data_IF_446627475403
#
_entry.id   IF_446627475403
#
_cell.length_a   1.000
_cell.length_b   1.000
_cell.length_c   1.000
_cell.angle_alpha   90.00
_cell.angle_beta   90.00
_cell.angle_gamma   90.00
#
_symmetry.space_group_name_H-M   'P 1'
#
loop_
_entity.id
_entity.type
_entity.pdbx_description
1 polymer ?
#
# COMPACT_ATOMS: atom_id res chain seq x y z
N UNK A 1 -15.52 -58.14 -65.21
CA UNK A 1 -15.09 -56.95 -65.23
C UNK A 1 -14.70 -56.76 -63.66
N UNK A 2 -13.24 -57.07 -63.37
CA UNK A 2 -12.77 -57.08 -62.05
C UNK A 2 -13.09 -55.77 -61.07
N UNK A 3 -13.74 -56.03 -60.17
CA UNK A 3 -13.52 -54.26 -59.40
C UNK A 3 -12.35 -54.38 -59.17
N UNK A 4 -11.80 -52.83 -58.99
CA UNK A 4 -10.87 -52.85 -58.69
C UNK A 4 -10.63 -52.52 -57.33
N UNK A 5 -9.75 -53.08 -56.19
CA UNK A 5 -10.00 -53.08 -54.92
C UNK A 5 -9.96 -50.99 -54.69
N UNK A 6 -11.03 -50.59 -53.52
CA UNK A 6 -10.80 -49.85 -53.42
C UNK A 6 -9.76 -49.34 -52.05
N UNK A 7 -9.08 -48.42 -52.16
CA UNK A 7 -7.87 -48.27 -50.94
C UNK A 7 -8.31 -47.74 -50.12
N UNK A 8 -8.03 -48.60 -48.98
CA UNK A 8 -8.48 -48.51 -47.39
C UNK A 8 -8.51 -47.09 -47.25
N UNK A 9 -9.72 -46.55 -46.82
CA UNK A 9 -10.49 -45.33 -46.08
C UNK A 9 -9.64 -45.08 -44.84
N UNK A 10 -8.49 -43.90 -45.13
CA UNK A 10 -7.44 -43.66 -44.16
C UNK A 10 -8.57 -43.26 -42.21
N UNK A 11 -8.30 -43.99 -41.72
CA UNK A 11 -9.01 -43.22 -40.66
C UNK A 11 -9.47 -42.20 -40.28
N UNK A 12 -10.70 -41.76 -39.49
CA UNK A 12 -10.78 -40.51 -39.46
C UNK A 12 -9.95 -39.20 -38.23
N UNK A 13 -9.89 -39.93 -37.40
CA UNK A 13 -8.86 -39.52 -36.36
C UNK A 13 -7.63 -39.06 -36.42
N UNK A 14 -6.72 -39.43 -37.32
CA UNK A 14 -5.36 -39.55 -37.92
C UNK A 14 -5.56 -37.80 -38.24
N UNK A 15 -6.33 -37.42 -39.39
CA UNK A 15 -6.61 -36.35 -39.61
C UNK A 15 -6.56 -35.01 -38.32
N UNK A 16 -7.58 -35.41 -37.59
CA UNK A 16 -7.78 -34.44 -36.73
C UNK A 16 -6.84 -34.69 -35.49
N UNK A 17 -6.19 -35.57 -35.13
CA UNK A 17 -5.26 -36.18 -34.31
C UNK A 17 -3.61 -35.20 -34.96
N UNK A 18 -3.67 -35.04 -36.55
CA UNK A 18 -2.67 -33.94 -36.94
C UNK A 18 -2.86 -32.69 -36.51
N UNK A 19 -4.24 -32.27 -37.20
CA UNK A 19 -4.53 -30.59 -36.43
C UNK A 19 -4.58 -30.69 -35.32
N UNK A 20 -4.74 -31.50 -34.77
CA UNK A 20 -4.73 -31.25 -32.78
C UNK A 20 -3.06 -31.26 -32.65
N UNK A 21 -2.16 -32.08 -33.34
CA UNK A 21 -1.07 -31.55 -32.86
C UNK A 21 0.01 -30.49 -33.57
N UNK A 22 -0.78 -30.10 -34.39
CA UNK A 22 0.02 -28.78 -35.12
C UNK A 22 -0.90 -27.55 -33.92
N UNK A 23 -1.99 -27.87 -33.66
CA UNK A 23 -2.58 -26.33 -33.00
C UNK A 23 -2.43 -26.42 -31.73
N UNK A 24 -2.00 -27.49 -30.88
CA UNK A 24 -1.86 -27.82 -29.11
C UNK A 24 -0.61 -26.74 -28.93
N UNK A 25 0.52 -26.97 -29.73
CA UNK A 25 1.92 -26.04 -29.50
C UNK A 25 1.20 -24.63 -29.92
N UNK A 26 0.39 -24.27 -29.93
CA UNK A 26 -0.46 -22.43 -29.56
C UNK A 26 -0.63 -22.29 -28.81
N UNK A 27 -1.10 -22.97 -27.82
CA UNK A 27 -1.38 -23.13 -26.56
C UNK A 27 0.14 -22.46 -25.38
N UNK A 28 1.28 -23.61 -25.94
CA UNK A 28 2.35 -22.64 -24.94
C UNK A 28 2.94 -20.95 -25.14
N UNK A 29 2.49 -20.82 -26.51
CA UNK A 29 3.06 -19.51 -26.54
C UNK A 29 2.48 -18.68 -25.68
N UNK A 30 0.89 -19.00 -25.67
CA UNK A 30 -0.55 -18.23 -25.48
C UNK A 30 -0.39 -18.46 -23.60
N UNK A 31 -0.04 -19.44 -23.59
CA UNK A 31 0.49 -19.36 -22.28
C UNK A 31 1.19 -18.23 -21.26
N UNK A 32 2.40 -18.35 -22.04
CA UNK A 32 3.94 -17.50 -21.58
C UNK A 32 3.22 -16.04 -21.54
N UNK A 33 2.66 -15.60 -23.27
CA UNK A 33 1.89 -14.30 -23.21
C UNK A 33 1.07 -13.83 -21.99
N UNK A 34 0.37 -14.25 -21.83
CA UNK A 34 -0.77 -14.46 -20.84
C UNK A 34 -0.32 -14.04 -19.18
N UNK A 35 0.63 -15.08 -19.05
CA UNK A 35 1.39 -15.42 -17.39
C UNK A 35 2.45 -14.05 -17.55
N UNK A 36 2.97 -13.71 -18.88
CA UNK A 36 3.83 -12.45 -18.79
C UNK A 36 3.36 -11.45 -18.43
N UNK A 37 1.89 -11.21 -19.47
CA UNK A 37 1.24 -9.96 -19.41
C UNK A 37 0.45 -9.60 -17.94
N UNK A 38 -0.07 -10.99 -17.20
CA UNK A 38 -0.57 -10.50 -16.13
C UNK A 38 0.15 -10.29 -14.77
N UNK A 39 1.28 -11.15 -14.84
CA UNK A 39 2.44 -10.70 -14.08
C UNK A 39 2.68 -9.36 -14.06
N UNK A 40 3.04 -8.41 -15.40
CA UNK A 40 3.44 -7.30 -15.45
C UNK A 40 2.06 -6.26 -15.24
N UNK A 41 0.61 -6.46 -15.15
CA UNK A 41 -0.16 -5.97 -14.86
C UNK A 41 -0.29 -5.60 -13.57
N UNK A 42 -0.30 -7.11 -12.76
CA UNK A 42 -0.38 -7.11 -11.62
C UNK A 42 0.99 -6.22 -10.87
N UNK A 43 2.13 -6.43 -11.69
CA UNK A 43 3.23 -5.60 -11.23
C UNK A 43 2.99 -4.31 -11.37
N UNK A 44 2.34 -3.78 -11.97
CA UNK A 44 2.18 -2.35 -12.44
C UNK A 44 1.10 -1.76 -11.33
N UNK A 45 0.35 -2.43 -10.97
CA UNK A 45 -0.78 -2.03 -10.17
C UNK A 45 -0.51 -2.07 -8.86
N UNK A 46 0.84 -3.45 -8.55
CA UNK A 46 1.30 -3.03 -6.96
C UNK A 46 2.47 -1.92 -6.99
N UNK A 47 2.84 -1.54 -8.13
CA UNK A 47 3.72 -0.51 -8.13
C UNK A 47 2.86 0.92 -7.90
N UNK A 48 1.80 1.57 -8.34
CA UNK A 48 1.02 2.41 -8.35
C UNK A 48 0.41 2.46 -6.71
N UNK A 49 0.09 1.48 -6.37
CA UNK A 49 -0.45 0.75 -4.66
C UNK A 49 0.62 1.41 -4.04
N UNK A 50 1.52 0.23 -3.96
CA UNK A 50 2.88 1.15 -2.90
C UNK A 50 3.26 2.48 -3.04
N UNK A 51 3.42 3.38 -4.34
CA UNK A 51 3.54 4.39 -4.07
C UNK A 51 2.70 5.12 -3.47
N UNK A 52 1.24 4.85 -3.29
CA UNK A 52 0.22 5.52 -2.85
C UNK A 52 0.63 4.81 -1.32
N UNK A 53 0.57 3.94 -1.19
CA UNK A 53 1.27 3.25 0.80
C UNK A 53 2.46 4.21 1.62
N UNK A 54 3.40 4.21 0.26
CA UNK A 54 4.66 5.52 0.96
C UNK A 54 4.24 6.71 1.07
N UNK A 55 3.68 7.31 -0.03
CA UNK A 55 3.34 8.85 0.26
C UNK A 55 2.39 9.23 1.53
N UNK A 56 1.20 8.20 1.71
CA UNK A 56 0.34 8.56 2.45
C UNK A 56 1.61 8.23 4.34
N UNK A 57 2.35 7.48 4.13
CA UNK A 57 3.20 6.65 4.89
C UNK A 57 4.35 8.34 5.92
N UNK A 58 4.65 8.43 4.37
CA UNK A 58 5.56 9.62 4.64
C UNK A 58 4.58 10.69 4.76
N UNK A 59 3.97 11.33 4.31
CA UNK A 59 2.71 12.28 4.68
C UNK A 59 2.12 11.99 6.01
N UNK A 60 2.18 11.08 6.54
CA UNK A 60 2.22 11.13 8.11
C UNK A 60 3.10 11.40 9.11
N UNK A 61 4.45 11.03 8.52
CA UNK A 61 5.83 11.14 8.92
C UNK A 61 6.29 12.31 9.26
N UNK A 62 6.22 13.27 7.97
CA UNK A 62 6.57 14.91 7.72
C UNK A 62 5.59 15.68 8.66
N UNK A 63 4.37 15.13 8.46
CA UNK A 63 3.79 16.42 9.89
C UNK A 63 4.23 16.23 11.24
N UNK A 64 4.84 15.32 11.40
CA UNK A 64 5.37 15.17 13.32
C UNK A 64 6.59 15.66 12.77
N UNK A 65 7.00 15.77 12.00
CA UNK A 65 8.84 15.64 11.65
C UNK A 65 9.27 16.90 12.73
N UNK A 66 8.46 17.84 12.25
CA UNK A 66 9.00 19.72 12.63
C UNK A 66 8.43 19.98 13.69
N UNK A 67 7.36 19.30 14.97
CA UNK A 67 7.31 19.61 16.01
C UNK A 67 7.76 19.84 16.94
N UNK A 68 8.63 18.72 17.23
CA UNK A 68 9.73 19.15 18.33
C UNK A 68 10.85 20.18 18.05
N UNK A 69 11.27 20.95 17.03
CA UNK A 69 11.71 21.76 16.51
C UNK A 69 11.21 23.03 16.77
N UNK A 70 9.74 23.22 16.31
CA UNK A 70 8.93 24.20 16.64
C UNK A 70 8.91 24.53 18.26
N UNK A 71 8.58 23.50 18.48
CA UNK A 71 7.69 23.18 19.65
C UNK A 71 8.72 23.71 20.93
N UNK A 72 10.63 22.92 21.00
CA UNK A 72 11.12 22.85 21.75
C UNK A 72 11.05 24.66 21.84
N UNK A 73 10.88 25.73 21.74
CA UNK A 73 11.05 27.17 21.94
C UNK A 73 10.55 27.80 22.66
N UNK A 74 9.00 27.03 22.93
CA UNK A 74 8.14 27.67 23.81
C UNK A 74 8.53 27.55 25.09
N UNK A 75 8.68 28.93 26.24
CA UNK A 75 9.24 29.11 27.43
C UNK A 75 8.61 28.48 28.52
N UNK A 76 7.51 27.59 28.34
CA UNK A 76 6.88 26.68 29.18
C UNK A 76 7.78 25.76 29.29
N UNK A 77 8.34 25.11 28.00
CA UNK A 77 9.26 23.85 28.10
C UNK A 77 10.62 24.10 28.59
N UNK A 78 11.25 25.40 28.27
CA UNK A 78 12.53 26.13 28.88
C UNK A 78 12.45 26.15 29.89
N UNK A 79 11.29 27.04 30.95
CA UNK A 79 11.61 27.15 32.59
C UNK A 79 11.24 25.79 33.28
N UNK A 80 11.12 24.67 32.85
CA UNK A 80 10.91 22.80 33.26
C UNK A 80 12.66 22.87 33.31
N UNK A 81 13.17 22.92 32.31
CA UNK A 81 14.64 22.85 31.65
C UNK A 81 15.18 23.64 32.92
N UNK A 82 15.36 24.96 32.86
CA UNK A 82 15.91 25.67 33.96
C UNK A 82 15.58 25.48 35.39
N UNK A 83 14.37 24.99 35.82
CA UNK A 83 14.09 24.48 37.39
C UNK A 83 13.55 23.50 37.16
N UNK A 84 13.77 22.03 37.41
CA UNK A 84 13.15 20.87 36.93
C UNK A 84 12.39 20.83 38.20
N UNK A 85 12.53 21.15 39.40
CA UNK A 85 11.75 21.62 40.45
C UNK A 85 10.81 22.00 40.77
N UNK A 86 10.42 22.99 40.36
CA UNK A 86 9.14 24.10 40.27
C UNK A 86 8.25 23.06 39.75
N UNK A 87 7.32 22.69 40.53
CA UNK A 87 6.04 21.87 40.30
C UNK A 87 5.57 22.42 39.56
N UNK A 88 4.59 24.08 39.52
CA UNK A 88 4.25 24.44 38.99
C UNK A 88 4.64 24.27 37.22
N UNK A 89 5.72 24.68 37.23
CA UNK A 89 6.40 24.34 35.50
C UNK A 89 6.03 23.42 35.33
N UNK A 90 6.37 22.50 35.85
CA UNK A 90 6.64 20.84 35.13
C UNK A 90 5.16 20.72 35.01
N UNK A 91 4.07 20.57 35.76
CA UNK A 91 2.92 20.77 35.58
C UNK A 91 1.51 21.54 34.37
N UNK A 92 2.43 22.78 34.16
CA UNK A 92 1.96 23.54 33.43
C UNK A 92 2.33 23.17 32.13
N UNK A 93 3.84 22.47 32.08
CA UNK A 93 4.22 21.61 30.83
C UNK A 93 3.38 20.72 30.22
N UNK A 94 3.51 19.48 30.96
CA UNK A 94 2.45 18.54 31.26
C UNK A 94 1.45 18.84 30.32
N UNK A 95 0.29 20.03 31.46
CA UNK A 95 -1.04 20.46 30.40
C UNK A 95 -0.81 20.53 28.91
N UNK A 96 0.41 21.31 28.94
CA UNK A 96 0.83 22.17 27.42
C UNK A 96 0.90 20.99 26.79
N UNK A 97 1.40 19.80 26.92
CA UNK A 97 1.89 18.94 26.03
C UNK A 97 1.18 17.83 25.82
N UNK A 98 -0.06 17.85 26.59
CA UNK A 98 -1.44 17.02 26.71
C UNK A 98 -2.35 17.76 25.79
N UNK A 99 -2.33 19.00 26.20
CA UNK A 99 -3.35 19.67 24.78
C UNK A 99 -2.97 19.75 23.26
N UNK A 100 -1.29 19.87 23.16
CA UNK A 100 -0.54 19.60 22.00
C UNK A 100 -1.48 18.63 21.29
N UNK A 101 -1.17 16.78 22.01
CA UNK A 101 -1.08 15.99 21.78
C UNK A 101 -2.46 15.22 21.39
N UNK A 102 -3.59 16.00 21.97
CA UNK A 102 -5.11 16.11 21.35
C UNK A 102 -5.48 16.50 20.08
N UNK A 103 -4.47 17.77 19.70
CA UNK A 103 -4.80 18.87 18.59
C UNK A 103 -4.18 18.07 17.32
N UNK A 104 -2.79 17.52 17.83
CA UNK A 104 -1.75 17.08 16.91
C UNK A 104 -1.85 15.45 16.47
N UNK A 105 -2.84 15.00 16.94
CA UNK A 105 -3.21 13.84 16.47
C UNK A 105 -1.53 12.58 17.07
N UNK A 106 -0.88 13.41 17.88
CA UNK A 106 0.67 12.48 18.24
C UNK A 106 -0.04 11.56 19.41
N UNK A 107 0.94 10.27 19.19
CA UNK A 107 0.66 9.49 20.42
C UNK A 107 1.27 10.43 22.27
N UNK A 108 2.26 10.40 21.77
CA UNK A 108 2.67 11.46 23.28
C UNK A 108 3.86 11.95 22.85
N UNK A 109 4.27 13.16 23.53
CA UNK A 109 5.49 14.02 23.53
C UNK A 109 5.80 14.51 25.22
N UNK A 110 7.23 14.21 25.00
CA UNK A 110 7.62 13.92 26.42
C UNK A 110 9.55 15.35 26.19
N UNK A 111 9.63 16.04 27.38
CA UNK A 111 10.80 16.60 27.20
C UNK A 111 11.88 16.00 28.58
N UNK A 112 12.79 15.71 27.59
CA UNK A 112 13.98 15.38 28.63
C UNK A 112 15.14 16.13 28.93
N UNK A 113 15.52 16.06 30.06
CA UNK A 113 16.56 16.85 30.26
C UNK A 113 17.70 16.65 29.34
N UNK A 114 19.04 17.08 29.75
CA UNK A 114 20.86 16.74 29.00
C UNK A 114 20.86 15.60 29.05
N UNK A 115 20.51 14.65 30.25
CA UNK A 115 20.96 13.21 30.49
C UNK A 115 19.84 12.06 29.99
N UNK A 116 18.61 12.62 29.96
CA UNK A 116 17.61 11.56 29.28
C UNK A 116 16.97 11.48 29.94
N UNK A 117 16.74 12.27 31.29
CA UNK A 117 15.69 12.06 31.93
C UNK A 117 14.42 12.32 31.72
N UNK A 118 13.21 12.31 31.63
CA UNK A 118 12.44 12.76 31.44
C UNK A 118 11.77 13.12 32.48
N UNK A 119 11.40 14.71 31.77
CA UNK A 119 10.65 15.78 33.08
C UNK A 119 9.39 16.64 33.04
N UNK A 120 8.64 16.15 32.01
CA UNK A 120 7.72 16.35 31.67
C UNK A 120 6.90 15.77 30.47
N UNK A 121 6.18 15.26 30.53
CA UNK A 121 5.21 14.57 28.95
C UNK A 121 3.64 14.54 29.53
N UNK A 122 3.39 14.23 28.09
CA UNK A 122 1.44 14.25 27.64
C UNK A 122 1.10 13.64 28.44
N UNK A 123 1.48 12.68 28.75
CA UNK A 123 1.09 11.17 29.57
C UNK A 123 1.24 11.14 30.53
N UNK A 124 1.64 12.51 31.53
CA UNK A 124 1.82 12.49 33.00
C UNK A 124 0.85 11.71 34.20
N UNK A 125 0.00 11.47 33.60
CA UNK A 125 -1.70 11.03 34.37
C UNK A 125 -2.19 9.84 34.45
N UNK A 126 -0.87 8.81 33.47
CA UNK A 126 -1.15 7.63 32.96
C UNK A 126 -0.49 7.00 33.72
N UNK A 127 -1.01 5.24 34.25
CA UNK A 127 -0.03 4.42 34.85
C UNK A 127 1.50 3.93 34.02
N UNK A 128 1.64 4.46 32.41
CA UNK A 128 2.33 4.04 31.45
C UNK A 128 3.20 5.80 31.07
N UNK A 129 3.14 6.25 32.29
CA UNK A 129 3.52 7.91 32.51
C UNK A 129 5.16 7.07 31.99
N UNK A 130 6.05 8.31 30.98
CA UNK A 130 7.24 8.58 30.75
C UNK A 130 7.87 9.43 31.63
N UNK A 131 7.18 10.35 32.42
CA UNK A 131 7.50 10.99 33.50
C UNK A 131 8.98 10.58 34.17
N UNK A 132 10.00 10.48 34.72
CA UNK A 132 11.01 9.65 35.64
C UNK A 132 11.15 9.31 34.92
N UNK A 133 11.67 8.60 33.86
CA UNK A 133 11.66 7.37 32.81
C UNK A 133 13.45 8.33 31.85
N UNK A 134 14.13 7.12 31.75
CA UNK A 134 15.29 8.15 31.19
C UNK A 134 15.24 7.04 29.93
N UNK A 135 15.31 7.79 28.98
CA UNK A 135 16.17 7.18 27.42
C UNK A 135 17.06 7.96 26.70
N UNK A 136 18.13 8.27 27.53
CA UNK A 136 19.30 8.38 27.30
C UNK A 136 19.90 7.32 26.12
N UNK A 137 19.38 6.13 26.10
CA UNK A 137 20.10 5.20 25.38
C UNK A 137 19.30 5.26 24.08
N UNK A 138 18.62 5.88 23.60
CA UNK A 138 17.97 5.72 22.21
C UNK A 138 19.20 6.65 21.26
N UNK A 139 18.81 6.00 20.22
CA UNK A 139 19.49 6.68 18.77
C UNK A 139 18.61 8.48 18.89
N UNK A 140 17.43 8.49 18.94
CA UNK A 140 17.08 9.53 18.84
C UNK A 140 17.43 11.01 19.60
N UNK A 141 17.70 10.25 20.77
CA UNK A 141 18.42 11.73 22.00
C UNK A 141 19.64 11.70 21.70
N UNK A 142 20.69 10.24 21.31
CA UNK A 142 21.99 11.21 21.36
C UNK A 142 21.82 12.08 19.46
N UNK A 143 21.41 11.57 19.00
CA UNK A 143 21.33 12.61 17.19
C UNK A 143 21.04 13.99 17.81
N UNK A 144 19.79 14.22 18.43
CA UNK A 144 19.11 15.27 18.79
C UNK A 144 20.70 15.93 19.93
N UNK A 145 21.36 15.89 20.92
CA UNK A 145 21.92 16.15 21.46
C UNK A 145 23.55 16.50 20.41
N UNK A 146 23.37 16.03 19.70
CA UNK A 146 24.30 16.50 18.34
C UNK A 146 23.59 17.72 18.20
N UNK A 147 22.54 18.35 18.00
CA UNK A 147 21.98 19.36 17.48
C UNK A 147 21.22 18.91 16.06
N UNK A 148 20.94 17.66 15.89
CA UNK A 148 20.53 17.32 14.44
C UNK A 148 18.87 16.30 14.57
N UNK A 149 18.30 16.38 13.99
CA UNK A 149 17.05 15.87 13.93
C UNK A 149 17.16 14.44 14.26
N UNK A 150 16.64 13.76 15.79
CA UNK A 150 16.72 12.88 16.20
C UNK A 150 15.42 11.95 15.32
N UNK A 151 15.11 10.80 14.70
CA UNK A 151 14.59 9.90 14.08
C UNK A 151 14.80 8.17 14.33
N UNK A 152 13.64 7.33 14.96
CA UNK A 152 13.90 6.47 15.27
C UNK A 152 11.97 5.60 15.34
N UNK A 153 12.65 4.31 15.03
CA UNK A 153 11.58 3.78 15.21
C UNK A 153 11.61 2.85 16.31
N UNK A 154 10.86 2.36 16.89
CA UNK A 154 11.12 1.10 18.14
C UNK A 154 9.82 0.95 18.74
N UNK A 155 9.84 0.05 19.39
CA UNK A 155 8.40 -0.46 20.77
C UNK A 155 8.98 0.78 21.53
N UNK A 156 7.64 1.15 22.54
CA UNK A 156 8.15 2.07 23.93
C UNK A 156 8.85 0.80 24.84
N UNK A 157 9.03 0.78 25.35
CA UNK A 157 9.85 -0.09 27.02
C UNK A 157 8.50 0.37 28.20
N UNK A 158 8.68 1.21 28.24
CA UNK A 158 7.13 1.52 29.47
C UNK A 158 6.25 1.35 28.40
N UNK A 159 5.61 1.52 27.68
CA UNK A 159 4.47 1.23 27.08
C UNK A 159 3.66 0.34 26.12
N UNK A 160 4.93 -0.29 25.92
CA UNK A 160 4.64 -1.34 25.07
C UNK A 160 4.43 -1.57 23.91
N UNK A 161 4.23 0.23 23.25
CA UNK A 161 3.54 0.20 22.00
C UNK A 161 4.60 0.50 21.04
N UNK A 162 4.25 0.13 19.50
CA UNK A 162 5.24 0.29 18.62
C UNK A 162 5.27 2.42 18.41
N UNK A 163 6.23 2.74 18.08
CA UNK A 163 6.18 3.99 17.36
C UNK A 163 7.41 4.86 16.55
N UNK A 164 6.85 5.94 16.13
CA UNK A 164 7.84 6.23 15.34
C UNK A 164 8.44 7.50 16.30
N UNK A 165 9.66 7.80 16.57
CA UNK A 165 10.18 8.89 17.54
C UNK A 165 10.87 10.04 16.33
N UNK A 166 10.21 11.48 17.29
CA UNK A 166 11.03 12.58 16.56
C UNK A 166 11.41 13.46 17.81
N UNK A 167 12.67 13.96 17.53
CA UNK A 167 13.23 14.59 18.65
C UNK A 167 14.36 15.61 18.24
N UNK A 168 14.30 16.69 18.64
CA UNK A 168 14.87 17.79 18.32
C UNK A 168 15.56 18.54 19.66
N UNK A 169 16.54 19.04 19.70
CA UNK A 169 17.11 19.75 20.77
C UNK A 169 16.28 21.56 21.33
N UNK A 170 16.00 21.47 22.43
CA UNK A 170 15.69 22.35 23.34
C UNK A 170 16.97 23.25 23.34
N UNK A 171 16.99 24.47 22.91
CA UNK A 171 18.01 25.66 23.23
C UNK A 171 17.78 26.60 24.44
N UNK A 172 18.93 27.17 24.82
CA UNK A 172 18.51 28.32 25.24
C UNK A 172 19.68 29.09 24.67
N UNK A 173 19.84 30.28 23.99
CA UNK A 173 21.24 30.65 23.10
C UNK A 173 21.61 29.38 21.83
N UNK A 174 22.93 29.31 22.20
CA UNK A 174 23.79 28.24 21.25
C UNK A 174 23.95 27.54 22.38
N UNK A 175 23.37 26.94 23.45
CA UNK A 175 23.62 25.96 24.59
C UNK A 175 22.05 24.65 24.05
N UNK A 176 22.50 23.46 24.15
CA UNK A 176 21.31 22.78 24.28
C UNK A 176 20.90 22.42 25.65
N UNK A 177 20.09 22.40 26.40
CA UNK A 177 19.63 22.58 27.65
C UNK A 177 18.24 20.83 27.62
N UNK A 178 17.92 20.17 26.53
CA UNK A 178 17.06 19.68 26.63
C UNK A 178 16.88 18.73 25.30
N UNK A 179 16.06 17.87 25.67
CA UNK A 179 15.10 17.28 24.16
C UNK A 179 14.15 17.27 24.04
N UNK A 180 12.78 17.99 23.60
CA UNK A 180 11.99 17.24 22.96
C UNK A 180 11.31 16.33 22.07
N UNK A 181 10.51 15.26 22.04
CA UNK A 181 10.42 14.01 21.41
C UNK A 181 8.55 13.99 20.78
N UNK A 182 8.28 14.17 20.17
CA UNK A 182 6.90 13.73 19.89
C UNK A 182 6.93 12.25 19.51
N UNK A 183 6.21 11.30 19.85
CA UNK A 183 6.08 10.08 19.83
C UNK A 183 4.92 9.82 18.69
N UNK A 184 5.42 8.89 17.62
CA UNK A 184 3.79 8.95 16.21
C UNK A 184 3.54 7.42 16.18
N UNK A 185 2.20 7.16 16.53
CA UNK A 185 1.37 5.80 16.15
C UNK A 185 1.69 5.86 15.09
N UNK A 186 1.93 4.15 14.82
CA UNK A 186 1.73 3.55 13.19
C UNK A 186 0.67 2.82 13.54
N UNK A 187 -0.01 2.58 14.20
CA UNK A 187 -1.20 1.04 14.43
C UNK A 187 -1.95 1.49 13.10
N UNK A 188 -2.71 2.84 13.32
CA UNK A 188 -3.73 3.35 12.41
C UNK A 188 -3.21 3.05 10.95
N UNK A 189 -1.84 3.65 10.32
CA UNK A 189 -0.95 3.08 9.23
C UNK A 189 -1.25 1.34 9.07
N UNK A 190 -1.06 0.88 9.99
CA UNK A 190 -0.54 -0.65 9.75
C UNK A 190 -2.53 -1.01 9.07
N UNK A 191 -3.26 -0.52 9.84
CA UNK A 191 -4.55 -1.16 10.22
C UNK A 191 -5.55 -0.68 8.62
N UNK A 192 -5.23 0.59 8.59
CA UNK A 192 -5.06 0.97 6.81
C UNK A 192 -4.69 -0.30 5.81
N UNK A 193 -3.36 -0.82 5.54
CA UNK A 193 -2.79 -2.15 5.21
C UNK A 193 -3.37 -3.62 4.92
N UNK A 194 -4.00 -3.35 6.56
CA UNK A 194 -4.93 -4.89 6.19
C UNK A 194 -5.69 -4.75 6.16
N UNK A 195 -6.81 -3.98 4.97
CA UNK A 195 -7.97 -3.71 4.04
C UNK A 195 -7.85 -4.27 2.74
N UNK A 196 -6.62 -4.31 1.89
CA UNK A 196 -6.23 -5.05 0.86
C UNK A 196 -6.35 -6.67 0.42
N UNK A 197 -6.00 -7.27 -0.49
CA UNK A 197 -5.80 -8.72 -0.70
C UNK A 197 -4.77 -9.03 -0.57
N UNK A 198 -3.72 -7.66 -0.61
CA UNK A 198 -2.01 -7.95 -0.98
C UNK A 198 -1.50 -7.92 -0.27
N UNK A 199 -0.50 -8.65 0.57
CA UNK A 199 0.21 -8.59 1.75
C UNK A 199 0.90 -7.12 1.77
N UNK A 200 1.24 -6.29 2.69
CA UNK A 200 2.17 -5.48 2.91
C UNK A 200 3.26 -5.59 4.01
N UNK A 201 4.42 -4.97 3.78
CA UNK A 201 5.27 -4.92 4.82
C UNK A 201 6.47 -4.15 5.15
N UNK A 202 6.64 -3.59 5.88
CA UNK A 202 7.78 -2.63 6.02
C UNK A 202 9.03 -3.43 6.52
N UNK A 203 10.06 -3.38 6.17
CA UNK A 203 11.28 -3.07 6.81
C UNK A 203 11.83 -2.42 6.93
N UNK A 204 12.79 -2.32 8.51
CA UNK A 204 13.77 -1.29 8.48
C UNK A 204 15.27 -1.62 7.84
N UNK A 205 16.15 -0.93 8.41
CA UNK A 205 17.86 -1.24 7.80
C UNK A 205 18.18 -2.63 7.85
N UNK A 206 17.59 -3.24 9.22
CA UNK A 206 17.99 -4.49 9.41
C UNK A 206 17.26 -5.72 8.55
N UNK A 207 16.33 -5.28 7.93
CA UNK A 207 15.56 -6.31 7.22
C UNK A 207 14.17 -6.77 8.12
N UNK A 208 14.15 -6.14 8.91
CA UNK A 208 12.74 -6.55 10.70
C UNK A 208 11.82 -6.27 10.16
N UNK A 209 10.49 -6.83 9.69
CA UNK A 209 9.73 -6.17 9.84
C UNK A 209 8.93 -5.53 10.67
N UNK A 210 8.75 -4.27 10.95
CA UNK A 210 8.36 -3.48 11.58
C UNK A 210 6.87 -3.17 11.75
N UNK A 211 6.22 -2.67 10.27
CA UNK A 211 4.78 -2.64 9.94
C UNK A 211 4.35 -3.81 8.91
N UNK A 212 3.13 -4.32 9.10
CA UNK A 212 2.69 -5.33 8.32
C UNK A 212 1.22 -5.53 7.81
N UNK A 213 0.82 -5.92 7.20
CA UNK A 213 -0.76 -6.74 7.06
C UNK A 213 -1.07 -7.56 7.75
N UNK A 214 0.14 -8.35 8.52
CA UNK A 214 -0.36 -9.60 8.44
C UNK A 214 0.70 -9.77 9.97
N UNK A 215 -0.28 -9.94 11.26
CA UNK A 215 0.47 -9.45 12.61
C UNK A 215 1.34 -10.87 12.75
N UNK A 216 1.32 -11.74 12.29
CA UNK A 216 1.82 -12.88 12.36
C UNK A 216 3.72 -12.54 11.84
N UNK A 217 4.09 -11.70 10.86
CA UNK A 217 5.21 -11.37 10.53
C UNK A 217 5.64 -10.38 10.85
N UNK A 218 5.22 -9.68 11.74
CA UNK A 218 6.01 -8.71 12.79
C UNK A 218 6.82 -9.08 13.57
N UNK A 219 8.23 -8.17 13.79
CA UNK A 219 9.10 -8.12 13.65
C UNK A 219 9.58 -9.57 13.71
N UNK A 220 9.73 -10.31 12.27
CA UNK A 220 10.76 -11.13 11.85
C UNK A 220 11.57 -10.62 10.94
N UNK A 221 12.59 -11.61 10.68
CA UNK A 221 13.82 -10.49 9.94
C UNK A 221 13.69 -11.47 8.36
N UNK A 222 13.31 -10.54 7.28
CA UNK A 222 13.24 -11.02 5.86
C UNK A 222 14.82 -11.61 5.32
N UNK A 223 15.86 -11.24 5.95
CA UNK A 223 17.16 -11.77 5.85
C UNK A 223 17.91 -12.53 7.48
N UNK A 224 19.01 -13.11 7.31
CA UNK A 224 19.81 -13.45 8.13
C UNK A 224 20.50 -11.99 8.85
N UNK A 225 20.46 -11.94 9.68
CA UNK A 225 21.25 -10.66 11.00
C UNK A 225 22.84 -11.21 10.78
N UNK A 226 23.70 -10.51 10.96
CA UNK A 226 24.72 -10.19 11.41
C UNK A 226 25.01 -9.96 12.52
N UNK A 227 26.24 -10.54 13.24
CA UNK A 227 26.23 -10.33 14.95
C UNK A 227 26.38 -9.15 15.38
N UNK A 228 26.97 -7.89 14.03
CA UNK A 228 26.99 -6.76 14.70
C UNK A 228 25.74 -5.99 15.04
N UNK A 229 24.94 -6.47 13.84
CA UNK A 229 23.19 -5.88 13.56
C UNK A 229 22.86 -6.34 15.16
N UNK A 230 23.10 -7.87 15.35
CA UNK A 230 22.34 -8.18 17.09
C UNK A 230 23.01 -7.60 18.05
N UNK A 231 24.03 -7.13 18.19
CA UNK A 231 24.68 -6.36 19.29
C UNK A 231 24.07 -5.40 19.50
N UNK A 232 24.01 -4.41 18.33
CA UNK A 232 23.45 -3.04 17.83
C UNK A 232 21.80 -3.27 18.20
N UNK A 233 21.13 -4.33 18.08
CA UNK A 233 19.93 -4.23 18.45
C UNK A 233 19.80 -4.45 20.15
N UNK A 234 20.34 -5.35 20.21
CA UNK A 234 20.36 -5.63 22.45
C UNK A 234 20.40 -4.20 22.78
N UNK A 235 21.39 -3.78 22.37
CA UNK A 235 22.15 -1.99 22.53
C UNK A 235 20.52 -0.86 22.43
N UNK A 236 20.10 -0.92 21.61
CA UNK A 236 19.26 0.22 21.03
C UNK A 236 17.86 -0.29 21.49
N UNK A 237 17.50 -1.18 21.53
CA UNK A 237 16.25 -1.98 21.89
C UNK A 237 14.63 -1.85 20.85
N UNK A 238 14.93 -2.08 19.58
CA UNK A 238 14.23 -1.10 18.58
C UNK A 238 12.81 -2.42 18.98
N UNK A 239 13.12 -3.35 19.07
CA UNK A 239 12.22 -4.09 18.96
C UNK A 239 11.61 -4.97 20.33
N UNK A 240 10.49 -5.73 20.64
CA UNK A 240 10.17 -6.40 21.70
C UNK A 240 10.99 -7.70 22.20
N UNK A 241 11.65 -8.11 20.69
CA UNK A 241 12.85 -9.50 21.13
C UNK A 241 13.99 -8.41 20.34
N UNK A 242 15.36 -9.54 21.38
CA UNK A 242 16.75 -9.24 20.73
C UNK A 242 17.18 -10.02 19.64
N UNK A 243 16.51 -11.00 19.62
CA UNK A 243 16.51 -11.99 18.41
C UNK A 243 15.52 -12.26 17.49
N UNK A 244 15.32 -10.97 16.65
CA UNK A 244 14.21 -11.44 15.58
C UNK A 244 14.25 -13.00 14.83
N UNK A 245 13.21 -13.69 14.90
CA UNK A 245 13.13 -15.17 13.95
C UNK A 245 13.01 -15.07 12.62
N UNK A 246 13.55 -15.52 12.05
CA UNK A 246 13.64 -15.54 10.26
C UNK A 246 12.21 -16.03 10.08
N UNK A 247 11.65 -14.85 8.85
CA UNK A 247 10.35 -14.64 7.89
C UNK A 247 10.76 -15.21 6.78
N UNK A 248 10.34 -16.56 6.81
CA UNK A 248 10.65 -17.61 5.62
C UNK A 248 9.19 -17.62 4.44
N UNK A 249 9.43 -16.71 3.63
CA UNK A 249 8.92 -16.51 2.00
C UNK A 249 9.15 -17.20 1.43
N UNK A 250 7.72 -18.20 0.76
CA UNK A 250 8.47 -19.18 -0.43
C UNK A 250 8.26 -18.13 -1.73
N UNK A 251 9.09 -18.26 -2.40
CA UNK A 251 9.64 -17.22 -3.27
C UNK A 251 8.35 -17.27 -4.65
N UNK A 252 7.98 -18.52 -4.89
CA UNK A 252 7.39 -18.93 -6.01
C UNK A 252 5.65 -18.56 -5.57
N UNK A 253 5.76 -18.14 -4.42
CA UNK A 253 3.99 -18.00 -3.56
C UNK A 253 3.96 -16.54 -4.02
N UNK A 254 4.53 -15.85 -3.94
CA UNK A 254 4.52 -13.96 -4.09
C UNK A 254 4.88 -13.41 -5.85
N UNK A 255 4.81 -12.61 -6.12
CA UNK A 255 4.78 -11.41 -6.93
C UNK A 255 4.84 -10.14 -6.19
N UNK A 256 6.55 -9.61 -5.61
CA UNK A 256 6.94 -8.88 -4.89
C UNK A 256 7.12 -7.25 -6.02
N UNK A 257 6.53 -7.06 -4.83
CA UNK A 257 7.28 -4.97 -5.45
C UNK A 257 7.59 -4.74 -4.26
N UNK A 258 8.64 -3.23 -4.35
CA UNK A 258 9.45 -2.94 -3.11
C UNK A 258 9.89 -2.00 -3.82
N UNK A 259 10.23 -0.63 -2.75
CA UNK A 259 10.10 0.38 -2.78
C UNK A 259 11.04 0.81 -1.91
N UNK A 260 12.32 1.11 -2.01
CA UNK A 260 13.10 1.88 -0.25
C UNK A 260 12.46 3.48 -0.31
N UNK A 261 12.62 3.69 0.93
CA UNK A 261 12.85 5.09 1.25
C UNK A 261 13.92 5.71 2.28
N UNK A 262 14.58 6.48 1.03
CA UNK A 262 15.87 6.81 1.35
C UNK A 262 15.91 7.69 2.83
N UNK A 263 15.00 8.34 2.77
CA UNK A 263 15.25 8.85 4.19
C UNK A 263 15.11 8.68 5.42
N UNK A 264 14.74 7.38 5.39
CA UNK A 264 14.39 6.41 6.64
C UNK A 264 15.10 5.08 6.66
N UNK A 265 15.89 4.90 5.42
CA UNK A 265 16.38 3.20 5.29
C UNK A 265 15.27 2.27 5.76
N UNK A 266 14.30 2.73 5.46
CA UNK A 266 13.29 1.39 5.35
C UNK A 266 12.88 1.12 3.81
N UNK A 267 12.14 -0.40 3.78
CA UNK A 267 11.82 -0.53 2.63
C UNK A 267 10.17 -1.56 2.58
N UNK A 268 9.63 -0.73 1.79
CA UNK A 268 8.45 -1.16 1.58
C UNK A 268 7.88 -2.30 0.83
N UNK A 269 7.54 -3.45 0.98
CA UNK A 269 6.95 -3.95 -0.02
C UNK A 269 5.92 -4.72 0.01
N UNK A 270 5.13 -5.15 -1.33
CA UNK A 270 3.94 -5.41 -1.57
C UNK A 270 3.85 -6.66 -2.39
N UNK A 271 3.17 -8.14 -1.89
CA UNK A 271 2.88 -8.98 -1.97
C UNK A 271 1.71 -9.56 -2.27
N UNK A 272 1.78 -9.78 -3.66
CA UNK A 272 0.74 -9.76 -4.27
C UNK A 272 0.68 -11.75 -4.47
N UNK A 273 0.19 -12.37 -3.60
CA UNK A 273 -0.26 -13.80 -3.92
C UNK A 273 -0.13 -14.66 -5.69
N UNK A 274 0.66 -15.12 -5.92
CA UNK A 274 1.07 -15.61 -7.48
C UNK A 274 -0.49 -15.99 -8.08
N UNK A 275 -1.37 -17.01 -7.21
CA UNK A 275 -2.37 -17.78 -7.65
C UNK A 275 -3.72 -16.37 -8.30
N UNK A 276 -3.40 -14.95 -8.15
CA UNK A 276 -4.19 -14.45 -9.01
C UNK A 276 -3.83 -14.59 -10.58
N UNK A 277 -2.83 -14.67 -10.66
CA UNK A 277 -2.01 -14.36 -12.16
C UNK A 277 -2.08 -15.98 -12.53
N UNK A 278 -2.11 -16.96 -11.96
CA UNK A 278 -2.16 -18.05 -12.32
C UNK A 278 -4.44 -19.06 -12.27
N UNK A 279 -4.54 -17.71 -11.82
CA UNK A 279 -6.51 -17.54 -12.25
C UNK A 279 -6.58 -17.53 -13.33
N UNK A 280 -5.70 -16.06 -13.84
CA UNK A 280 -6.19 -15.37 -14.84
C UNK A 280 -5.42 -16.06 -16.09
N UNK A 281 -4.50 -16.69 -15.87
CA UNK A 281 -3.87 -17.45 -16.63
C UNK A 281 -4.50 -18.36 -17.33
N UNK A 282 -5.47 -19.39 -16.13
CA UNK A 282 -5.95 -20.44 -16.68
C UNK A 282 -7.36 -20.15 -17.11
N UNK A 283 -7.65 -19.38 -16.71
CA UNK A 283 -9.01 -18.53 -17.61
C UNK A 283 -8.50 -18.37 -19.17
N UNK A 284 -7.37 -17.86 -19.54
CA UNK A 284 -6.97 -17.39 -21.14
C UNK A 284 -7.00 -18.87 -21.55
N UNK A 285 -6.29 -19.72 -20.83
CA UNK A 285 -6.23 -21.27 -21.60
C UNK A 285 -7.33 -22.02 -21.56
N UNK A 286 -8.36 -21.77 -20.61
CA UNK A 286 -9.63 -22.08 -21.16
C UNK A 286 -10.66 -21.80 -21.78
N UNK A 287 -10.48 -20.52 -22.17
CA UNK A 287 -10.79 -19.71 -23.40
C UNK A 287 -9.99 -19.94 -24.78
N UNK A 288 -8.78 -20.20 -24.51
CA UNK A 288 -7.90 -21.01 -25.44
C UNK A 288 -8.27 -22.18 -26.15
N UNK A 289 -8.45 -22.76 -25.03
CA UNK A 289 -8.56 -23.99 -25.42
C UNK A 289 -10.09 -24.49 -26.00
N UNK A 290 -11.04 -23.92 -25.24
CA UNK A 290 -12.07 -23.87 -25.79
C UNK A 290 -12.21 -23.45 -27.28
N UNK A 291 -11.77 -22.39 -27.25
CA UNK A 291 -11.76 -22.08 -29.01
C UNK A 291 -11.12 -22.92 -29.68
N UNK A 292 -9.91 -23.37 -29.73
CA UNK A 292 -9.35 -24.52 -30.30
C UNK A 292 -10.02 -25.87 -30.63
N UNK A 293 -10.83 -26.20 -29.30
CA UNK A 293 -11.81 -27.06 -29.51
C UNK A 293 -13.12 -27.11 -30.78
N UNK A 294 -13.66 -25.72 -30.70
CA UNK A 294 -14.41 -25.45 -31.31
C UNK A 294 -13.93 -25.18 -33.04
N UNK A 295 -13.02 -24.89 -32.91
CA UNK A 295 -11.86 -24.59 -34.83
C UNK A 295 -12.04 -26.38 -34.79
N UNK A 296 -11.35 -27.26 -34.04
CA UNK A 296 -11.31 -28.30 -34.21
C UNK A 296 -12.95 -29.02 -34.58
N UNK A 297 -14.13 -29.14 -33.99
CA UNK A 297 -15.38 -29.14 -34.48
C UNK A 297 -15.95 -28.55 -35.75
N UNK A 298 -15.28 -27.92 -36.13
CA UNK A 298 -15.72 -27.01 -37.26
C UNK A 298 -15.02 -27.86 -38.17
N UNK A 299 -13.70 -27.43 -38.26
CA UNK A 299 -12.86 -27.99 -38.91
C UNK A 299 -13.04 -29.64 -39.57
N UNK A 300 -13.55 -30.37 -38.77
CA UNK A 300 -14.40 -31.44 -38.82
C UNK A 300 -15.05 -31.50 -39.22
N UNK A 301 -15.87 -30.86 -39.40
CA UNK A 301 -17.01 -31.11 -40.05
C UNK A 301 -16.88 -30.06 -41.68
N UNK A 302 -16.06 -29.26 -41.22
CA UNK A 302 -15.49 -29.01 -43.08
C UNK A 302 -15.23 -30.02 -43.99
N UNK A 303 -14.24 -30.71 -43.16
CA UNK A 303 -13.49 -32.13 -43.78
C UNK A 303 -14.72 -33.25 -44.06
N UNK A 304 -15.56 -33.37 -42.83
CA UNK A 304 -16.87 -34.08 -43.04
C UNK A 304 -17.82 -34.02 -44.12
N UNK A 305 -17.77 -32.68 -44.80
CA UNK A 305 -18.85 -32.22 -45.84
C UNK A 305 -17.77 -32.27 -46.96
N UNK A 306 -16.27 -32.11 -47.13
CA UNK A 306 -15.84 -31.81 -48.06
C UNK A 306 -16.19 -33.32 -48.53
N UNK A 307 -15.35 -34.09 -47.44
CA UNK A 307 -15.52 -35.91 -47.77
C UNK A 307 -16.75 -36.33 -48.43
N UNK A 308 -17.83 -36.01 -47.85
CA UNK A 308 -19.44 -36.47 -48.40
C UNK A 308 -19.29 -35.56 -49.78
N UNK A 309 -19.34 -34.54 -50.12
CA UNK A 309 -18.77 -33.85 -51.21
C UNK A 309 -18.24 -34.68 -52.15
N UNK A 310 -17.04 -34.77 -51.59
CA UNK A 310 -15.99 -35.50 -53.17
C UNK A 310 -17.54 -37.22 -53.07
N UNK A 311 -17.39 -37.81 -52.17
CA UNK A 311 -18.27 -38.92 -51.82
C UNK A 311 -19.35 -38.73 -52.85
N UNK A 312 -19.52 -37.60 -53.04
CA UNK A 312 -21.24 -37.26 -53.36
C UNK A 312 -20.75 -37.24 -55.22
N UNK A 313 -19.36 -36.55 -55.52
CA UNK A 313 -19.13 -36.58 -56.87
C UNK A 313 -18.99 -37.86 -57.80
N UNK A 314 -18.97 -38.94 -57.22
CA UNK A 314 -18.57 -39.91 -57.23
C UNK A 314 -20.04 -41.03 -57.46
N UNK A 315 -21.08 -40.54 -56.41
CA UNK A 315 -22.62 -40.72 -56.68
C UNK A 315 -23.02 -40.21 -57.45
N UNK A 316 -22.67 -38.93 -57.94
CA UNK A 316 -24.02 -38.11 -58.89
C UNK A 316 -23.99 -38.61 -60.43
N UNK A 317 -23.39 -39.79 -60.69
CA UNK A 317 -24.06 -40.53 -61.35
C UNK A 317 -24.76 -41.22 -61.43
N UNK A 318 -25.85 -41.40 -60.29
CA UNK A 318 -27.12 -42.33 -60.12
C UNK A 318 -27.96 -41.63 -59.57
N UNK A 319 -27.95 -40.78 -58.88
CA UNK A 319 -29.40 -39.97 -58.78
C UNK A 319 -29.88 -38.36 -58.65
N UNK A 320 -29.71 -37.79 -59.99
CA UNK A 320 -30.08 -36.76 -59.59
C UNK A 320 -31.11 -36.06 -58.89
N UNK A 321 -32.75 -37.49 -58.27
CA UNK A 321 -33.25 -36.98 -57.70
C UNK A 321 -33.28 -37.26 -56.21
N UNK A 322 -32.38 -37.30 -55.49
CA UNK A 322 -31.90 -37.83 -53.95
C UNK A 322 -30.92 -36.35 -53.83
N UNK A 323 -30.39 -35.38 -55.13
CA UNK A 323 -29.70 -34.39 -54.61
C UNK A 323 -30.39 -33.57 -54.29
N UNK A 324 -31.91 -32.90 -54.52
CA UNK A 324 -32.70 -31.66 -54.14
C UNK A 324 -33.32 -32.03 -53.27
N UNK A 325 -33.52 -33.04 -52.53
CA UNK A 325 -34.17 -33.81 -51.13
C UNK A 325 -32.69 -33.26 -49.99
N UNK A 326 -31.40 -33.51 -50.45
CA UNK A 326 -30.31 -33.17 -49.54
C UNK A 326 -30.15 -31.91 -49.45
N UNK A 327 -30.20 -31.34 -50.18
CA UNK A 327 -29.87 -29.69 -50.28
C UNK A 327 -30.95 -28.85 -49.50
N UNK A 328 -31.98 -29.52 -49.89
CA UNK A 328 -33.00 -28.83 -48.91
C UNK A 328 -32.93 -29.01 -47.50
N UNK A 329 -32.44 -30.25 -47.11
CA UNK A 329 -31.96 -30.42 -45.47
C UNK A 329 -30.78 -29.81 -45.35
N UNK A 330 -29.78 -29.86 -46.07
CA UNK A 330 -28.57 -28.70 -45.40
C UNK A 330 -28.36 -27.66 -45.64
N UNK A 331 -29.87 -26.80 -46.48
CA UNK A 331 -30.21 -25.32 -46.08
C UNK A 331 -30.53 -24.47 -44.55
N UNK A 332 -31.37 -26.26 -44.48
CA UNK A 332 -32.26 -25.79 -42.93
C UNK A 332 -30.85 -26.01 -41.95
N UNK A 333 -30.16 -26.83 -41.69
CA UNK A 333 -28.72 -26.91 -41.17
C UNK A 333 -27.78 -25.94 -40.77
N UNK A 334 -27.57 -25.02 -42.36
CA UNK A 334 -26.54 -23.87 -42.04
C UNK A 334 -27.49 -22.98 -41.54
N UNK A 335 -29.01 -22.47 -41.59
CA UNK A 335 -29.12 -21.57 -40.83
C UNK A 335 -29.91 -21.74 -39.77
N UNK A 336 -30.14 -22.94 -39.09
CA UNK A 336 -29.60 -23.35 -37.71
C UNK A 336 -28.44 -23.25 -36.88
N UNK A 337 -27.00 -23.49 -37.80
CA UNK A 337 -25.47 -23.48 -37.24
C UNK A 337 -25.28 -21.78 -37.36
N UNK A 338 -25.74 -20.88 -38.52
CA UNK A 338 -25.34 -19.47 -38.35
C UNK A 338 -26.75 -18.86 -36.89
N UNK A 339 -27.98 -19.24 -36.62
CA UNK A 339 -28.48 -18.70 -35.67
C UNK A 339 -27.70 -19.49 -34.01
N UNK A 340 -26.74 -20.73 -34.20
CA UNK A 340 -26.15 -20.42 -32.78
C UNK A 340 -24.83 -19.90 -33.34
N UNK A 341 -24.19 -19.45 -34.10
CA UNK A 341 -23.21 -18.69 -34.41
C UNK A 341 -23.09 -17.54 -33.90
N UNK A 342 -24.39 -16.60 -34.24
CA UNK A 342 -25.15 -15.43 -33.79
C UNK A 342 -24.99 -15.14 -32.21
N UNK A 343 -25.87 -16.50 -31.65
CA UNK A 343 -26.12 -16.69 -30.28
C UNK A 343 -24.38 -16.78 -29.43
N UNK A 344 -23.96 -17.04 -30.08
CA UNK A 344 -22.35 -17.19 -29.27
C UNK A 344 -21.03 -16.20 -29.33
N UNK A 345 -21.69 -15.43 -30.75
CA UNK A 345 -21.47 -13.69 -30.82
C UNK A 345 -21.79 -12.83 -29.37
N UNK A 346 -23.04 -13.25 -29.65
CA UNK A 346 -23.70 -12.63 -28.52
C UNK A 346 -23.37 -12.51 -26.99
N UNK A 347 -23.03 -13.81 -27.05
CA UNK A 347 -22.67 -13.83 -25.31
C UNK A 347 -21.37 -13.46 -24.92
N UNK A 348 -20.46 -13.74 -26.81
CA UNK A 348 -18.94 -13.29 -25.97
C UNK A 348 -18.86 -11.30 -25.99
N UNK A 349 -19.82 -11.08 -26.62
CA UNK A 349 -20.44 -9.26 -26.56
C UNK A 349 -20.70 -8.76 -25.02
N UNK A 350 -21.59 -9.24 -24.61
CA UNK A 350 -22.10 -9.65 -23.12
C UNK A 350 -20.72 -9.84 -22.42
N UNK A 351 -20.18 -10.96 -22.30
CA UNK A 351 -18.92 -10.95 -21.75
C UNK A 351 -18.18 -9.86 -21.23
N UNK A 352 -17.40 -9.40 -22.97
CA UNK A 352 -16.53 -8.25 -22.49
C UNK A 352 -17.24 -7.01 -22.44
N UNK A 353 -18.32 -6.97 -22.18
CA UNK A 353 -19.19 -5.59 -22.04
C UNK A 353 -19.14 -5.89 -19.68
N UNK A 354 -19.30 -7.06 -19.60
CA UNK A 354 -19.21 -6.80 -17.80
C UNK A 354 -17.77 -6.73 -17.15
N UNK A 355 -16.64 -7.43 -18.17
CA UNK A 355 -15.28 -7.09 -18.34
C UNK A 355 -14.83 -5.87 -17.80
N UNK A 356 -15.70 -5.06 -18.78
CA UNK A 356 -15.51 -2.95 -19.22
C UNK A 356 -16.31 -2.77 -17.43
N UNK A 357 -17.04 -3.06 -17.00
CA UNK A 357 -18.08 -2.30 -15.99
C UNK A 357 -17.17 -2.65 -14.93
N UNK A 358 -16.91 -3.99 -14.74
CA UNK A 358 -15.87 -4.64 -13.54
C UNK A 358 -14.39 -3.18 -13.72
N UNK A 359 -14.08 -3.55 -14.66
CA UNK A 359 -13.01 -2.67 -14.83
C UNK A 359 -12.73 -1.14 -14.20
N UNK A 360 -14.28 -0.17 -14.47
CA UNK A 360 -14.58 0.75 -14.42
C UNK A 360 -15.18 1.16 -12.88
N UNK A 361 -15.69 -0.18 -12.32
CA UNK A 361 -15.91 0.00 -10.64
C UNK A 361 -14.46 -0.37 -10.01
N UNK A 362 -13.49 -0.90 -10.52
CA UNK A 362 -12.28 -1.07 -9.53
C UNK A 362 -11.76 0.57 -9.83
N UNK A 363 -11.68 1.07 -11.03
CA UNK A 363 -10.92 2.46 -10.64
C UNK A 363 -11.86 3.35 -10.42
N UNK A 364 -13.40 3.83 -10.09
CA UNK A 364 -14.37 4.59 -9.04
C UNK A 364 -13.72 4.31 -7.84
N UNK A 365 -13.89 2.78 -7.64
CA UNK A 365 -13.21 2.60 -5.81
C UNK A 365 -12.08 3.18 -5.57
N UNK A 366 -10.71 3.02 -6.86
CA UNK A 366 -9.80 3.92 -6.03
C UNK A 366 -9.69 4.98 -5.92
N UNK A 367 -10.41 6.04 -7.24
CA UNK A 367 -10.63 7.18 -6.85
C UNK A 367 -11.04 7.86 -5.51
N UNK A 368 -12.27 6.99 -5.08
CA UNK A 368 -12.84 7.13 -3.42
C UNK A 368 -12.03 7.03 -2.44
N UNK A 369 -10.93 5.98 -2.70
CA UNK A 369 -10.56 5.61 -1.42
C UNK A 369 -9.18 7.09 -1.48
N UNK A 370 -8.33 7.63 -2.67
CA UNK A 370 -8.04 8.64 -2.67
C UNK A 370 -8.76 9.65 -2.17
N UNK A 371 -9.94 9.79 -2.38
CA UNK A 371 -10.44 10.97 -1.57
C UNK A 371 -10.80 11.35 -0.18
N UNK A 372 -10.85 10.17 0.29
CA UNK A 372 -11.21 9.58 1.96
C UNK A 372 -10.09 10.17 2.64
N UNK A 373 -8.93 9.66 1.82
CA UNK A 373 -7.79 9.83 2.65
C UNK A 373 -7.10 11.55 2.39
N UNK A 374 -7.43 12.20 1.39
CA UNK A 374 -6.89 13.40 1.26
C UNK A 374 -8.10 14.28 1.74
N UNK A 375 -9.19 13.90 2.28
CA UNK A 375 -9.93 14.57 3.21
C UNK A 375 -9.44 14.59 4.55
N UNK A 376 -9.23 13.66 4.74
CA UNK A 376 -8.56 13.58 6.40
C UNK A 376 -7.51 14.25 6.84
N UNK A 377 -6.33 14.33 5.79
CA UNK A 377 -5.10 14.85 5.87
C UNK A 377 -5.67 16.49 5.61
N UNK A 378 -6.32 17.50 4.84
CA UNK A 378 -7.29 18.67 4.85
C UNK A 378 -7.63 19.00 5.82
N UNK A 379 -8.40 18.02 6.61
CA UNK A 379 -8.70 18.58 8.12
C UNK A 379 -7.91 18.73 9.25
N UNK A 380 -6.59 18.24 9.20
CA UNK A 380 -5.89 18.19 9.99
C UNK A 380 -4.90 19.31 9.70
N UNK A 381 -4.82 19.73 8.41
CA UNK A 381 -3.55 20.88 8.15
C UNK A 381 -4.15 22.21 8.43
N UNK A 382 -5.87 22.12 8.38
CA UNK A 382 -6.46 23.26 8.80
C UNK A 382 -6.73 23.56 10.08
N UNK A 383 -6.49 22.51 10.95
CA UNK A 383 -7.04 22.62 12.38
C UNK A 383 -5.58 22.81 13.12
N UNK A 384 -4.11 22.79 12.19
CA UNK A 384 -3.09 23.13 12.87
C UNK A 384 -3.02 24.50 13.02
N UNK A 385 -2.87 25.25 12.38
CA UNK A 385 -2.69 26.63 11.91
C UNK A 385 -3.86 27.37 12.92
N UNK A 386 -5.07 26.91 13.05
CA UNK A 386 -6.22 27.14 14.03
C UNK A 386 -5.69 27.23 15.64
N UNK A 387 -5.65 26.07 15.50
CA UNK A 387 -4.85 25.62 17.26
C UNK A 387 -4.19 26.48 17.85
N UNK A 388 -2.73 26.77 16.70
CA UNK A 388 -1.74 28.49 16.91
C UNK A 388 -2.10 29.30 16.82
N UNK A 389 -3.29 29.69 16.28
CA UNK A 389 -4.12 30.85 16.37
C UNK A 389 -4.92 31.49 17.50
N UNK A 390 -4.94 30.40 17.97
CA UNK A 390 -5.80 30.63 19.46
C UNK A 390 -5.23 30.49 20.43
N UNK A 391 -3.90 29.34 20.40
CA UNK A 391 -2.77 29.87 21.62
C UNK A 391 -2.18 31.09 21.25
N UNK A 392 -1.62 31.75 20.86
CA UNK A 392 -1.35 33.14 20.60
C UNK A 392 -2.30 34.23 20.77
N UNK A 393 -3.85 33.96 20.59
CA UNK A 393 -4.63 34.80 20.88
C UNK A 393 -4.63 34.53 22.73
N UNK A 394 -4.81 33.58 23.00
CA UNK A 394 -5.01 33.49 24.35
C UNK A 394 -3.55 34.09 25.03
N UNK A 395 -2.43 33.91 24.74
CA UNK A 395 -1.18 34.31 25.23
C UNK A 395 -1.09 36.04 25.05
N UNK A 396 -1.49 36.52 23.92
CA UNK A 396 -1.38 37.89 23.83
C UNK A 396 -2.26 38.23 24.60
N UNK A 397 -3.73 37.86 25.29
CA UNK A 397 -4.44 38.79 25.84
C UNK A 397 -3.66 38.36 27.78
N UNK A 398 -3.20 37.88 28.00
CA UNK A 398 -2.47 37.27 29.05
C UNK A 398 -0.90 38.45 28.89
N UNK A 399 -0.79 38.76 27.65
CA UNK A 399 0.70 39.57 27.85
C UNK A 399 -0.11 40.69 28.11
N UNK A 400 -1.22 41.63 27.48
CA UNK A 400 -1.99 42.18 27.51
C UNK A 400 -2.10 42.90 28.77
N UNK A 401 -2.39 41.99 29.96
CA UNK A 401 -2.66 41.87 31.47
C UNK A 401 -1.93 42.10 32.17
N UNK A 402 -0.74 41.81 31.39
CA UNK A 402 0.61 42.18 32.29
C UNK A 402 1.49 43.35 31.85
N UNK A 403 0.99 43.83 31.29
CA UNK A 403 0.86 45.54 30.27
C UNK A 403 1.93 45.43 29.16
N UNK A 404 2.65 43.91 28.64
CA UNK A 404 3.44 43.61 28.06
C UNK A 404 3.26 43.69 26.44
N UNK A 405 2.86 45.31 26.56
CA UNK A 405 2.19 45.34 24.67
C UNK A 405 2.87 45.27 23.68
N UNK A 406 4.33 45.43 24.01
CA UNK A 406 5.28 44.72 22.21
C UNK A 406 5.09 43.34 22.09
N UNK A 407 5.17 42.62 23.32
CA UNK A 407 4.60 41.27 23.27
C UNK A 407 3.69 40.68 22.88
N UNK A 408 2.83 41.14 22.85
CA UNK A 408 0.94 40.91 22.99
C UNK A 408 1.19 41.50 21.09
N UNK A 409 1.78 42.56 20.88
CA UNK A 409 1.66 42.82 19.30
C UNK A 409 2.51 41.85 18.74
N UNK A 410 3.64 41.25 19.07
CA UNK A 410 4.28 39.96 18.55
C UNK A 410 3.37 38.58 18.29
N UNK A 411 2.12 38.35 19.33
CA UNK A 411 1.82 37.38 19.41
C UNK A 411 0.49 37.85 18.56
N UNK A 412 -0.07 38.63 18.04
CA UNK A 412 -1.00 39.73 16.76
C UNK A 412 -0.43 38.90 15.94
N UNK A 413 0.60 40.02 15.17
CA UNK A 413 1.34 39.55 14.18
C UNK A 413 1.65 38.13 13.65
N UNK A 414 1.75 37.06 14.84
CA UNK A 414 1.92 35.74 14.10
C UNK A 414 0.81 34.81 14.01
N UNK A 415 -0.63 35.85 14.62
CA UNK A 415 -1.89 35.38 14.35
C UNK A 415 -2.39 35.84 12.95
N UNK A 416 -1.44 37.11 12.52
CA UNK A 416 -1.54 37.59 11.02
C UNK A 416 -0.93 36.71 10.40
N UNK A 417 -0.30 36.29 10.76
CA UNK A 417 0.95 35.05 9.76
C UNK A 417 0.09 33.75 9.14
N UNK A 418 -0.51 33.13 10.49
CA UNK A 418 -1.06 32.00 10.51
C UNK A 418 -2.71 32.11 9.58
N UNK A 419 -3.23 33.55 10.18
CA UNK A 419 -4.53 33.18 8.79
C UNK A 419 -4.31 33.71 7.61
N UNK A 420 -3.14 34.26 7.11
CA UNK A 420 -2.76 34.77 5.58
C UNK A 420 -2.13 32.96 5.34
N UNK A 421 -1.79 32.35 6.18
CA UNK A 421 -1.51 30.93 5.76
C UNK A 421 -2.56 30.02 5.66
N UNK A 422 -3.59 29.61 6.23
CA UNK A 422 -5.09 29.42 6.27
C UNK A 422 -5.35 29.63 4.92
N UNK A 423 -5.60 31.19 4.86
CA UNK A 423 -6.02 31.66 3.15
C UNK A 423 -5.49 31.07 2.03
N UNK A 424 -4.14 31.04 2.04
CA UNK A 424 -2.91 30.36 1.64
C UNK A 424 -3.56 28.90 1.30
N UNK A 425 -3.58 27.82 2.17
CA UNK A 425 -4.48 26.19 2.02
C UNK A 425 -5.79 26.61 1.53
N UNK A 426 -6.61 27.22 2.02
CA UNK A 426 -8.24 27.29 1.27
C UNK A 426 -7.61 27.38 -0.06
N UNK A 427 -6.97 28.59 -0.72
CA UNK A 427 -7.43 28.98 -1.99
C UNK A 427 -6.48 27.92 -2.86
N UNK A 428 -5.49 27.08 -2.60
CA UNK A 428 -5.39 25.79 -3.02
C UNK A 428 -6.09 24.34 -3.17
N UNK A 429 -6.73 24.53 -2.41
CA UNK A 429 -7.94 23.71 -2.32
C UNK A 429 -9.49 23.96 -3.04
N UNK A 430 -9.26 25.01 -3.68
CA UNK A 430 -10.17 26.15 -4.46
C UNK A 430 -10.01 25.63 -5.62
N UNK A 431 -8.72 25.88 -6.63
CA UNK A 431 -7.87 25.36 -7.42
C UNK A 431 -8.09 24.47 -8.19
#
# INVERSE_FOLDING_TARGET
>A
MIAKPTPPRRPRWRSLALLALCLAPLLWPLHHLAERYYQEELASQNRQTLDLYVANLLGTLHRYETLPQILGDLPALRGVLADPFRLEAVTNANRLLKGIVQQTGAEVMYLMDVSGNTLAASNWDKHDSFVGRNFAFRPYFNEAMAGHLGRFFGQGTTSAKRGYFFAAAVRDGERIVGVLVVKVDLDHTETLWGRTPEQLLLTDHNGVVILTSRPDWRFRATRTLTEAERQAIIAIQPYPTQAPQPLVLSPDAWITQTRDIKETGWQVSILAPRILVDRSVQTVMAIGAGTLLVVMLLAGLVMQRRRHYIDRIDFEARGRQELEKRVAERTADLEGLNTRLKNAVLERENAQQEAVRAQDELVQAGKLSVLGTMSASISHELNQPLAAIRSYAENAEILLDHQRTDDARGNLKLIGELTGRMASIIAHLRA
#
